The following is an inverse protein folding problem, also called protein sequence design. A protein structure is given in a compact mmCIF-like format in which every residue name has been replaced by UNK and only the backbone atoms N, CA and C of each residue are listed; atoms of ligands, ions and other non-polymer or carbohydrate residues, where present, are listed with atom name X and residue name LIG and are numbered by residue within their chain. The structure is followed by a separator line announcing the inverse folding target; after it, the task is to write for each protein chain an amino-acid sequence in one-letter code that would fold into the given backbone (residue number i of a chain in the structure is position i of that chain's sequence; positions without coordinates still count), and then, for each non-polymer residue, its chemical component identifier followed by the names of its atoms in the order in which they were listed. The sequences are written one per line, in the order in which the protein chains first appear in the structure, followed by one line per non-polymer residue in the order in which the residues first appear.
data_IF_217108155579
#
_entry.id   IF_217108155579
#
_cell.length_a   1.000
_cell.length_b   1.000
_cell.length_c   1.000
_cell.angle_alpha   90.00
_cell.angle_beta   90.00
_cell.angle_gamma   90.00
#
_symmetry.space_group_name_H-M   'P 1'
#
loop_
_entity.id
_entity.type
_entity.pdbx_description
1 polymer ?
#
# COMPACT_ATOMS: atom_id res chain seq x y z
N UNK A 1 34.60 8.88 11.78
CA UNK A 1 33.24 9.52 12.81
C UNK A 1 31.63 9.58 12.43
N UNK A 2 31.85 11.45 12.07
CA UNK A 2 30.55 12.46 11.19
C UNK A 2 30.14 11.43 9.93
N UNK A 3 30.95 10.39 8.83
CA UNK A 3 30.96 9.81 7.68
C UNK A 3 29.96 8.96 8.13
N UNK A 4 30.60 7.91 9.37
CA UNK A 4 29.36 7.01 9.96
C UNK A 4 28.14 7.31 10.01
N UNK A 5 27.82 8.30 10.65
CA UNK A 5 26.51 8.68 11.34
C UNK A 5 25.81 9.46 9.80
N UNK A 6 26.42 9.82 8.99
CA UNK A 6 25.26 10.59 7.75
C UNK A 6 25.41 9.46 7.04
N UNK A 7 26.12 8.54 6.76
CA UNK A 7 25.63 6.98 5.97
C UNK A 7 24.36 6.09 6.83
N UNK A 8 24.60 6.48 8.31
CA UNK A 8 23.56 5.71 8.95
C UNK A 8 22.33 6.38 8.62
N UNK A 9 22.37 7.96 8.85
CA UNK A 9 20.96 8.60 8.79
C UNK A 9 20.30 8.56 7.51
N UNK A 10 21.31 8.23 5.93
CA UNK A 10 20.67 7.77 4.89
C UNK A 10 19.81 6.51 4.38
N UNK A 11 20.42 5.75 5.31
CA UNK A 11 20.21 4.31 5.09
C UNK A 11 19.17 3.74 6.35
N UNK A 12 19.38 4.67 7.71
CA UNK A 12 17.94 3.97 8.61
C UNK A 12 16.42 3.77 8.17
N UNK A 13 15.91 4.81 7.28
CA UNK A 13 14.78 4.25 6.56
C UNK A 13 14.63 3.19 6.29
N UNK A 14 15.68 2.45 5.80
CA UNK A 14 15.38 0.78 5.43
C UNK A 14 15.36 -0.30 6.13
N UNK A 15 15.81 0.21 7.21
CA UNK A 15 15.88 -0.52 8.63
C UNK A 15 15.25 -0.32 9.95
N UNK A 16 14.70 0.84 10.34
CA UNK A 16 13.71 1.44 10.91
C UNK A 16 12.13 1.46 10.46
N UNK A 17 11.01 0.25 11.16
CA UNK A 17 9.81 0.31 11.29
C UNK A 17 9.21 1.79 11.15
N UNK A 18 8.74 2.02 10.61
CA UNK A 18 7.06 3.48 10.68
C UNK A 18 6.09 2.92 10.66
N UNK A 19 5.21 3.26 12.26
CA UNK A 19 3.97 2.76 12.81
C UNK A 19 3.31 3.95 12.00
N UNK A 20 2.31 3.84 11.48
CA UNK A 20 0.67 4.49 11.21
C UNK A 20 -0.37 3.87 11.62
N UNK A 21 -1.25 5.03 11.83
CA UNK A 21 -2.62 4.47 13.02
C UNK A 21 -3.43 5.08 12.60
N UNK A 22 -4.06 5.08 11.27
CA UNK A 22 -4.93 6.21 10.76
C UNK A 22 -6.33 5.41 11.22
N UNK A 23 -7.44 6.60 11.92
CA UNK A 23 -8.35 5.78 11.70
C UNK A 23 -8.75 6.11 9.99
N UNK A 24 -10.38 5.98 10.25
CA UNK A 24 -11.59 5.93 8.83
C UNK A 24 -11.61 7.51 8.75
N UNK A 25 -11.58 8.15 7.82
CA UNK A 25 -12.08 9.04 7.56
C UNK A 25 -14.02 9.66 7.43
N UNK A 26 -14.41 8.49 7.06
CA UNK A 26 -15.31 8.06 6.37
C UNK A 26 -16.35 7.92 7.71
N UNK A 27 -17.03 8.81 8.72
CA UNK A 27 -17.91 8.61 9.36
C UNK A 27 -19.15 7.09 9.09
N UNK A 28 -19.84 7.32 7.87
CA UNK A 28 -20.07 5.87 7.29
C UNK A 28 -19.71 5.49 5.71
N UNK A 29 -19.26 4.24 5.91
CA UNK A 29 -19.01 4.00 4.52
C UNK A 29 -19.17 2.61 4.18
N UNK A 30 -19.39 2.55 3.16
CA UNK A 30 -19.59 1.35 2.40
C UNK A 30 -18.44 0.27 2.17
N UNK A 31 -18.30 -1.12 2.63
CA UNK A 31 -16.87 -1.62 1.58
C UNK A 31 -17.88 -2.40 0.35
N UNK A 32 -16.72 -1.66 -0.56
CA UNK A 32 -16.89 -1.88 -1.44
C UNK A 32 -15.94 -3.52 -2.84
N UNK A 33 -15.07 -3.80 -2.24
CA UNK A 33 -14.02 -4.58 -2.42
C UNK A 33 -12.93 -4.73 -1.40
N UNK A 34 -12.48 -5.98 -1.45
CA UNK A 34 -11.28 -6.14 -0.18
C UNK A 34 -10.70 -7.57 -0.54
N UNK A 35 -9.62 -7.49 -0.29
CA UNK A 35 -8.31 -8.90 -0.44
C UNK A 35 -7.32 -8.54 0.73
N UNK A 36 -6.82 -10.07 1.08
CA UNK A 36 -5.93 -10.25 1.89
C UNK A 36 -4.31 -9.92 0.88
N UNK A 37 -3.29 -9.57 1.82
CA UNK A 37 -2.26 -9.23 1.44
C UNK A 37 -1.50 -10.73 1.24
N UNK A 38 -0.71 -10.68 0.10
CA UNK A 38 0.16 -11.78 0.37
C UNK A 38 1.85 -11.54 -0.41
N UNK A 39 2.75 -12.24 -0.08
CA UNK A 39 4.14 -12.01 -0.05
C UNK A 39 4.26 -11.84 -2.12
N UNK A 40 5.05 -11.17 -2.75
CA UNK A 40 5.54 -11.67 -3.85
C UNK A 40 6.71 -12.52 -3.63
N UNK A 41 7.42 -12.52 -2.88
CA UNK A 41 8.30 -13.60 -2.71
C UNK A 41 9.06 -14.26 -1.28
N UNK A 42 10.10 -14.75 -0.90
CA UNK A 42 10.02 -14.85 0.31
C UNK A 42 11.01 -14.68 0.54
N UNK A 43 11.91 -13.10 0.40
CA UNK A 43 12.32 -12.17 0.73
C UNK A 43 11.69 -10.84 1.21
N UNK A 44 10.50 -10.27 0.76
CA UNK A 44 9.37 -9.66 0.72
C UNK A 44 8.15 -10.04 1.60
N UNK A 45 8.43 -9.49 2.79
CA UNK A 45 6.67 -10.10 3.70
C UNK A 45 5.88 -8.93 3.74
N UNK A 46 4.90 -9.53 3.25
CA UNK A 46 3.61 -8.19 3.26
C UNK A 46 2.38 -9.61 3.91
N UNK A 47 1.48 -8.35 4.91
CA UNK A 47 0.04 -8.89 5.65
C UNK A 47 -0.66 -7.66 5.56
N UNK A 48 -1.76 -8.13 6.24
CA UNK A 48 -2.87 -7.10 6.44
C UNK A 48 -4.58 -7.45 5.60
N UNK A 49 -5.21 -6.97 5.47
CA UNK A 49 -6.04 -6.68 4.93
C UNK A 49 -6.29 -4.98 3.68
N UNK A 50 -6.41 -5.22 2.45
CA UNK A 50 -7.16 -4.11 1.63
C UNK A 50 -7.71 -4.26 1.38
N UNK A 51 -8.81 -2.94 1.67
CA UNK A 51 -10.19 -2.47 1.74
C UNK A 51 -10.42 -1.38 0.87
N UNK A 52 -11.27 -1.41 -0.21
CA UNK A 52 -11.86 -0.20 -0.50
C UNK A 52 -13.09 -0.06 -0.40
N UNK A 53 -13.13 1.32 0.24
CA UNK A 53 -14.23 1.81 1.36
C UNK A 53 -14.78 3.21 0.38
N UNK A 54 -16.39 3.17 0.79
CA UNK A 54 -17.04 4.25 -0.17
C UNK A 54 -17.86 5.25 1.30
N UNK A 55 -17.76 6.45 1.43
CA UNK A 55 -18.93 7.49 1.31
C UNK A 55 -20.00 7.81 0.68
N UNK A 56 -20.42 7.21 -0.70
CA UNK A 56 -21.04 7.13 -1.35
C UNK A 56 -20.62 8.57 -2.49
N UNK A 57 -19.91 9.22 -2.17
CA UNK A 57 -19.13 10.37 -3.11
C UNK A 57 -17.68 9.88 -3.81
N UNK A 58 -16.94 9.40 -2.64
CA UNK A 58 -15.40 9.56 -2.34
C UNK A 58 -14.90 7.73 -2.13
N UNK A 59 -13.89 7.23 -2.94
CA UNK A 59 -13.51 6.27 -2.24
C UNK A 59 -11.76 6.35 -1.66
N UNK A 60 -11.78 5.06 -1.51
CA UNK A 60 -10.84 5.02 -0.41
C UNK A 60 -9.92 3.24 -0.49
N UNK A 61 -8.64 3.25 -0.61
CA UNK A 61 -8.42 2.36 -0.17
C UNK A 61 -7.67 2.34 1.35
N UNK A 62 -8.03 1.76 2.38
CA UNK A 62 -7.86 1.23 3.68
C UNK A 62 -7.13 0.03 3.63
N UNK A 63 -5.91 0.46 4.15
CA UNK A 63 -5.28 -0.90 5.06
C UNK A 63 -5.38 -1.06 6.08
N UNK A 64 -5.97 -2.49 6.89
CA UNK A 64 -6.15 -2.79 8.10
C UNK A 64 -5.29 -3.58 8.49
N UNK A 65 -4.41 -3.62 9.76
CA UNK A 65 -3.77 -5.02 10.48
C UNK A 65 -2.27 -5.08 9.47
N UNK A 66 -1.93 -4.22 8.56
CA UNK A 66 -0.96 -4.14 7.28
C UNK A 66 0.38 -3.99 8.19
N UNK A 67 0.99 -5.23 7.63
CA UNK A 67 2.74 -4.92 7.67
C UNK A 67 3.75 -5.26 6.50
N UNK A 68 5.05 -4.84 6.17
CA UNK A 68 5.73 -5.29 5.48
C UNK A 68 6.99 -4.92 6.02
N UNK A 69 8.14 -5.71 5.43
CA UNK A 69 9.16 -5.42 5.02
C UNK A 69 9.57 -3.63 4.44
N UNK A 70 10.73 -3.12 5.06
CA UNK A 70 10.93 -2.22 5.04
C UNK A 70 11.35 -2.11 3.04
N UNK A 71 11.04 -0.89 2.12
CA UNK A 71 12.04 -0.87 1.63
C UNK A 71 12.43 0.45 1.20
N UNK A 72 13.48 0.79 -0.29
CA UNK A 72 13.75 2.14 -0.34
C UNK A 72 12.44 3.21 -0.22
N UNK A 73 12.02 2.71 -1.83
CA UNK A 73 11.36 3.73 -2.08
C UNK A 73 9.34 2.96 -2.23
N UNK A 74 8.58 2.37 -1.50
CA UNK A 74 7.55 1.63 -1.69
C UNK A 74 6.30 2.53 -1.98
N UNK A 75 5.64 2.15 -2.75
CA UNK A 75 4.58 2.72 -3.18
C UNK A 75 2.94 1.64 -3.04
N UNK A 76 2.09 2.63 -3.47
CA UNK A 76 0.72 2.03 -3.07
C UNK A 76 0.22 2.43 -4.55
N UNK A 77 -0.04 1.30 -4.84
CA UNK A 77 -0.89 1.10 -6.56
C UNK A 77 -2.06 0.15 -6.61
N UNK A 78 -3.22 0.85 -7.28
CA UNK A 78 -4.22 0.03 -7.44
C UNK A 78 -3.50 -0.09 -9.23
N UNK A 79 -3.59 -1.93 -9.47
CA UNK A 79 -3.35 -2.28 -10.95
C UNK A 79 -4.19 -3.18 -11.78
N UNK A 80 -3.72 -3.74 -12.58
CA UNK A 80 -4.47 -4.29 -13.58
C UNK A 80 -4.03 -5.75 -13.75
N UNK A 81 -2.69 -5.89 -13.10
CA UNK A 81 -1.46 -6.76 -13.11
C UNK A 81 -0.66 -7.17 -12.14
N UNK A 82 0.01 -7.81 -11.72
CA UNK A 82 1.04 -7.49 -10.88
C UNK A 82 2.57 -6.93 -11.11
N UNK A 83 2.55 -6.98 -12.22
CA UNK A 83 3.31 -6.12 -12.70
C UNK A 83 4.03 -4.81 -12.89
N UNK A 84 2.75 -4.23 -12.65
CA UNK A 84 2.34 -2.45 -12.82
C UNK A 84 2.69 -2.17 -13.92
N UNK A 85 2.29 -3.16 -15.52
CA UNK A 85 2.35 -2.32 -16.52
C UNK A 85 1.28 -1.33 -16.82
N UNK A 86 -0.72 -1.46 -16.20
CA UNK A 86 -1.85 -0.19 -15.98
C UNK A 86 -1.58 -0.37 -14.75
N UNK A 87 -1.45 0.79 -14.14
CA UNK A 87 -2.20 1.44 -12.58
C UNK A 87 -2.17 2.78 -12.30
N UNK A 88 -2.60 2.80 -11.31
CA UNK A 88 -2.79 4.22 -10.69
C UNK A 88 -1.95 4.68 -9.55
N UNK A 89 -1.63 5.04 -9.69
CA UNK A 89 -0.59 5.19 -8.09
C UNK A 89 -1.33 6.21 -7.15
N UNK A 90 -1.26 5.48 -5.98
CA UNK A 90 -1.88 6.03 -4.82
C UNK A 90 -1.03 6.95 -3.74
N UNK A 91 0.13 7.00 -3.88
CA UNK A 91 1.09 8.05 -3.28
C UNK A 91 2.23 6.66 -2.50
N UNK A 92 3.11 7.45 -1.61
CA UNK A 92 4.06 6.85 -0.85
C UNK A 92 3.62 5.59 -0.11
N UNK A 93 4.07 4.55 0.07
CA UNK A 93 3.59 4.06 1.63
C UNK A 93 4.19 4.57 2.98
N UNK A 94 3.04 4.62 3.79
CA UNK A 94 3.37 5.85 4.51
C UNK A 94 3.96 5.51 5.68
N UNK A 95 3.73 4.04 6.19
CA UNK A 95 4.15 3.33 7.15
C UNK A 95 4.18 1.70 6.51
N UNK A 96 4.91 1.37 7.09
CA UNK A 96 4.93 -0.53 6.92
C UNK A 96 4.10 -0.86 8.03
N UNK A 97 4.10 -0.51 9.21
CA UNK A 97 3.39 -0.80 9.73
C UNK A 97 2.20 -0.31 10.31
N UNK A 98 0.74 -0.56 10.41
CA UNK A 98 -0.55 -0.31 11.35
C UNK A 98 -1.43 0.16 9.62
N UNK A 99 -2.30 0.49 10.20
CA UNK A 99 -3.52 1.05 9.83
C UNK A 99 -3.02 2.09 8.75
N UNK A 100 -4.06 2.63 7.23
CA UNK A 100 -3.23 3.80 6.77
C UNK A 100 -4.65 3.86 5.64
N UNK A 101 -4.87 4.51 4.76
CA UNK A 101 -5.62 5.49 4.21
C UNK A 101 -5.21 6.20 2.74
N UNK A 102 -5.64 5.52 1.64
CA UNK A 102 -5.30 6.46 0.33
C UNK A 102 -6.22 6.86 -0.79
N UNK A 103 -6.62 7.96 -0.85
CA UNK A 103 -7.27 8.53 -1.82
C UNK A 103 -7.11 7.80 -3.36
N UNK A 104 -8.61 7.39 -3.34
CA UNK A 104 -8.59 6.75 -4.99
C UNK A 104 -8.98 8.05 -5.80
N UNK A 105 -8.50 8.25 -7.11
CA UNK A 105 -8.38 9.37 -7.88
C UNK A 105 -9.97 9.45 -8.25
N UNK A 106 -11.05 10.39 -7.94
CA UNK A 106 -12.33 10.42 -8.73
C UNK A 106 -12.33 9.57 -10.36
N UNK A 107 -13.27 9.19 -10.78
CA UNK A 107 -13.67 8.50 -11.99
C UNK A 107 -12.61 7.18 -12.52
N UNK A 108 -11.64 6.63 -11.17
CA UNK A 108 -11.23 5.41 -11.48
C UNK A 108 -12.15 4.05 -11.61
N UNK A 109 -12.03 3.57 -12.59
CA UNK A 109 -12.49 2.33 -13.10
C UNK A 109 -11.89 1.07 -11.90
N UNK A 110 -13.06 0.66 -10.77
CA UNK A 110 -12.58 -0.07 -9.74
C UNK A 110 -12.97 -1.78 -10.66
N UNK A 111 -13.64 -1.63 -11.27
CA UNK A 111 -13.82 -3.20 -11.76
C UNK A 111 -12.28 -3.79 -12.76
N UNK A 112 -11.64 -2.37 -13.08
CA UNK A 112 -10.46 -2.50 -13.86
C UNK A 112 -9.04 -3.10 -13.23
N UNK A 113 -9.40 -2.34 -12.45
CA UNK A 113 -7.62 -2.41 -11.39
C UNK A 113 -7.84 -3.27 -10.54
N UNK A 114 -7.44 -5.04 -10.02
CA UNK A 114 -8.14 -6.13 -9.29
C UNK A 114 -7.15 -6.09 -7.98
N UNK A 115 -5.98 -5.10 -8.58
CA UNK A 115 -5.19 -5.61 -7.54
C UNK A 115 -4.63 -4.11 -6.68
N UNK A 116 -4.57 -4.53 -5.24
CA UNK A 116 -3.51 -3.22 -4.28
C UNK A 116 -2.00 -3.73 -4.27
N UNK A 117 -1.27 -3.25 -4.99
CA UNK A 117 0.23 -3.32 -4.82
C UNK A 117 0.74 -2.59 -3.78
N UNK A 118 2.04 -3.11 -3.06
CA UNK A 118 2.88 -2.74 -2.96
C UNK A 118 4.43 -2.93 -3.55
N UNK A 119 4.75 -1.87 -4.02
CA UNK A 119 5.42 -1.49 -5.42
C UNK A 119 6.25 -0.86 -4.78
N UNK A 120 8.06 -1.40 -5.02
CA UNK A 120 9.37 -0.48 -5.04
C UNK A 120 9.96 -0.16 -6.38
N UNK A 121 9.07 1.45 -6.02
CA UNK A 121 9.41 1.98 -7.48
C UNK A 121 10.96 2.54 -7.95
N UNK A 122 11.61 2.59 -7.58
CA UNK A 122 13.01 2.69 -7.46
C UNK A 122 13.73 1.60 -8.01
N UNK A 123 13.18 0.72 -8.01
CA UNK A 123 14.01 -1.08 -8.09
C UNK A 123 12.70 -2.01 -9.26
N UNK A 124 11.28 -1.31 -9.24
CA UNK A 124 10.40 -1.80 -10.32
C UNK A 124 10.06 -3.42 -9.93
N UNK A 125 10.05 -3.55 -8.57
CA UNK A 125 9.72 -4.79 -8.23
C UNK A 125 8.61 -5.31 -7.35
N UNK A 126 7.79 -6.05 -7.09
CA UNK A 126 6.77 -6.34 -6.59
C UNK A 126 7.06 -6.67 -5.10
N UNK A 127 6.64 -6.15 -3.86
CA UNK A 127 6.80 -6.69 -2.76
C UNK A 127 5.50 -7.64 -2.19
N UNK A 128 3.77 -7.50 -2.29
CA UNK A 128 3.35 -7.78 -2.05
C UNK A 128 2.28 -6.92 -2.72
N UNK A 129 0.87 -8.27 -2.98
CA UNK A 129 -0.02 -7.56 -3.10
C UNK A 129 -1.62 -7.91 -2.83
N UNK A 130 -3.16 -7.74 -2.73
CA UNK A 130 -4.21 -7.93 -2.48
C UNK A 130 -4.71 -8.10 -3.87
N UNK A 131 -5.37 -9.42 -4.05
CA UNK A 131 -6.31 -8.99 -5.11
C UNK A 131 -7.92 -8.86 -4.27
N UNK A 132 -8.45 -7.93 -4.94
CA UNK A 132 -9.65 -7.16 -4.85
C UNK A 132 -10.92 -7.76 -4.91
N UNK A 133 -11.99 -8.32 -4.41
CA UNK A 133 -12.90 -8.94 -4.70
C UNK A 133 -13.65 -7.95 -4.32
N UNK A 134 -14.83 -8.10 -5.09
CA UNK A 134 -16.25 -7.30 -4.85
C UNK A 134 -16.84 -7.98 -3.94
N UNK A 135 -17.63 -7.01 -2.45
CA UNK A 135 -18.17 -7.62 -1.48
C UNK A 135 -20.19 -7.73 -2.19
#
# INVERSE_FOLDING_TARGET
MLFLYLAWYLLSPLFIDKVVSEESPFVESRSVSSGSFMDADSSHKVSGVANVISDNENYLLRFEDFESTNGPDLKVYLSEDLDANSYVSLGVLKGNIGNQNYEIPPGTDLNKYKYALIWCERFSVLFGSAELSLQ
#
